data_IF_025452770766
#
_entry.id   IF_025452770766
#
_cell.length_a   1.000
_cell.length_b   1.000
_cell.length_c   1.000
_cell.angle_alpha   90.00
_cell.angle_beta   90.00
_cell.angle_gamma   90.00
#
_symmetry.space_group_name_H-M   'P 1'
#
loop_
_entity.id
_entity.type
_entity.pdbx_description
1 polymer ?
#
# COMPACT_ATOMS: atom_id res chain seq x y z
N UNK A 1 -5.14 13.43 -24.92
CA UNK A 1 -5.23 14.07 -23.04
C UNK A 1 -4.87 12.55 -23.02
N UNK A 2 -3.29 13.06 -22.07
CA UNK A 2 -2.88 11.80 -21.42
C UNK A 2 -3.10 11.98 -19.43
N UNK A 3 -4.03 12.15 -19.24
CA UNK A 3 -4.50 12.39 -18.21
C UNK A 3 -5.09 11.28 -17.16
N UNK A 4 -3.88 10.29 -17.19
CA UNK A 4 -4.84 8.97 -16.37
C UNK A 4 -3.26 8.60 -15.47
N UNK A 5 -2.10 8.79 -15.43
CA UNK A 5 -1.36 7.66 -14.78
C UNK A 5 -0.35 9.01 -13.79
N UNK A 6 -0.74 9.97 -13.23
CA UNK A 6 0.14 10.83 -12.93
C UNK A 6 -1.44 11.35 -11.24
N UNK A 7 -2.85 11.14 -11.84
CA UNK A 7 -3.97 11.49 -11.27
C UNK A 7 -3.88 10.89 -9.50
N UNK A 8 -3.82 11.42 -8.34
CA UNK A 8 -4.07 10.50 -7.09
C UNK A 8 -5.45 10.28 -7.01
N UNK A 9 -6.03 8.87 -6.51
CA UNK A 9 -7.32 9.30 -6.32
C UNK A 9 -7.55 9.17 -5.20
N UNK A 10 -8.18 9.97 -4.46
CA UNK A 10 -8.83 9.76 -2.87
C UNK A 10 -9.95 8.64 -2.62
N UNK A 11 -9.73 7.99 -1.48
CA UNK A 11 -10.11 6.95 -1.06
C UNK A 11 -10.77 7.53 0.29
N UNK A 12 -11.87 6.79 0.78
CA UNK A 12 -12.96 6.99 1.57
C UNK A 12 -12.48 5.38 2.18
N UNK A 13 -11.76 5.46 3.52
CA UNK A 13 -11.38 4.47 3.90
C UNK A 13 -11.63 4.20 5.53
N UNK A 14 -12.48 3.14 5.64
CA UNK A 14 -12.90 2.56 6.85
C UNK A 14 -12.30 1.49 8.20
N UNK A 15 -11.17 1.91 9.13
CA UNK A 15 -10.61 0.84 9.44
C UNK A 15 -10.92 1.27 11.02
N UNK A 16 -10.58 -0.09 11.67
CA UNK A 16 -10.31 0.49 13.45
C UNK A 16 -9.89 1.25 14.26
N UNK A 17 -10.23 1.90 15.15
CA UNK A 17 -9.50 2.97 15.64
C UNK A 17 -7.81 2.30 16.45
N UNK A 18 -7.56 0.75 16.81
CA UNK A 18 -6.10 0.44 16.92
C UNK A 18 -5.23 0.29 15.70
N UNK A 19 -5.99 -0.03 14.64
CA UNK A 19 -5.37 0.21 13.48
C UNK A 19 -4.73 1.23 13.39
N UNK A 20 -5.72 2.54 13.09
CA UNK A 20 -5.43 3.84 12.65
C UNK A 20 -4.37 3.97 13.48
N UNK A 21 -4.48 3.46 14.93
CA UNK A 21 -3.20 4.03 15.93
C UNK A 21 -1.85 3.84 15.44
N UNK A 22 -2.13 2.54 15.51
CA UNK A 22 -0.56 1.47 14.98
C UNK A 22 0.12 2.29 14.02
N UNK A 23 -0.86 2.64 12.71
CA UNK A 23 -0.53 3.08 11.42
C UNK A 23 0.06 4.97 11.93
N UNK A 24 0.00 5.57 12.25
CA UNK A 24 -0.03 6.38 13.29
C UNK A 24 1.26 6.79 13.83
N UNK A 25 1.67 5.56 15.00
CA UNK A 25 2.77 5.31 15.25
C UNK A 25 3.87 5.04 14.80
N UNK A 26 3.60 4.22 13.44
CA UNK A 26 4.98 3.62 12.66
C UNK A 26 5.31 4.42 11.54
N UNK A 27 3.68 5.20 10.88
CA UNK A 27 4.37 6.90 10.26
C UNK A 27 5.17 8.05 10.89
N UNK A 28 5.07 8.11 12.78
CA UNK A 28 5.62 8.75 13.36
C UNK A 28 7.45 8.20 13.55
N UNK A 29 7.48 7.17 13.42
CA UNK A 29 9.04 6.74 13.98
C UNK A 29 9.71 6.18 12.50
N UNK A 30 9.06 6.40 11.29
CA UNK A 30 9.54 6.09 9.87
C UNK A 30 9.77 8.03 9.78
N UNK A 31 9.34 8.51 10.34
CA UNK A 31 9.67 10.25 9.79
C UNK A 31 8.23 10.26 8.53
N UNK A 32 7.37 9.99 8.47
CA UNK A 32 5.89 9.78 6.97
C UNK A 32 4.83 10.97 7.56
N UNK A 33 3.37 11.02 6.44
CA UNK A 33 2.62 10.88 7.41
C UNK A 33 2.03 9.70 6.72
N UNK A 34 0.73 9.96 7.75
CA UNK A 34 -0.03 8.60 7.94
C UNK A 34 -0.35 8.29 5.66
N UNK A 35 -0.74 8.97 5.23
CA UNK A 35 -1.24 8.91 4.05
C UNK A 35 0.38 8.14 3.32
N UNK A 36 1.51 8.64 3.52
CA UNK A 36 2.71 8.03 2.65
C UNK A 36 2.68 7.02 3.04
N UNK A 37 2.60 6.56 4.23
CA UNK A 37 2.28 5.19 5.50
C UNK A 37 1.74 4.25 4.72
N UNK A 38 0.40 4.48 4.66
CA UNK A 38 -0.68 3.74 3.71
C UNK A 38 -0.39 3.60 2.27
N UNK A 39 0.01 4.84 1.89
CA UNK A 39 0.19 4.31 0.46
C UNK A 39 1.74 3.31 0.17
N UNK A 40 2.57 3.73 1.18
CA UNK A 40 3.90 2.71 1.31
C UNK A 40 3.41 1.23 1.72
N UNK A 41 2.49 0.86 2.04
CA UNK A 41 2.31 -0.32 2.78
C UNK A 41 1.04 -0.94 1.49
N UNK A 42 0.28 -0.34 1.32
CA UNK A 42 -0.37 -0.54 0.07
C UNK A 42 0.21 -1.51 -1.27
N UNK A 43 1.39 -0.51 -1.90
CA UNK A 43 2.53 -0.74 -2.53
C UNK A 43 2.97 -1.80 -2.51
N UNK A 44 3.76 -1.99 -1.34
CA UNK A 44 4.41 -3.27 -0.76
C UNK A 44 3.63 -4.67 -1.08
N UNK A 45 2.00 -4.05 -0.41
CA UNK A 45 1.38 -5.38 -0.80
C UNK A 45 0.83 -5.88 -2.52
N UNK A 46 0.67 -4.82 -2.90
CA UNK A 46 0.38 -5.15 -4.18
C UNK A 46 1.86 -6.30 -4.79
N UNK A 47 2.99 -5.11 -4.58
CA UNK A 47 4.54 -6.17 -4.97
C UNK A 47 4.54 -7.30 -4.81
N UNK A 48 4.45 -7.63 -4.02
CA UNK A 48 4.04 -8.89 -2.86
C UNK A 48 3.62 -10.04 -3.69
N UNK A 49 2.17 -9.84 -4.08
CA UNK A 49 1.33 -10.37 -4.22
C UNK A 49 1.68 -10.68 -5.95
N UNK A 50 2.09 -9.81 -6.63
CA UNK A 50 2.40 -10.09 -7.82
C UNK A 50 3.86 -10.71 -8.12
N UNK A 51 4.67 -10.64 -7.11
CA UNK A 51 5.85 -12.00 -6.63
C UNK A 51 5.43 -13.45 -5.96
N UNK A 52 4.41 -12.95 -5.71
CA UNK A 52 4.00 -14.75 -5.54
C UNK A 52 3.06 -15.46 -7.01
N UNK A 53 2.51 -14.50 -7.63
CA UNK A 53 1.96 -15.25 -8.64
C UNK A 53 2.77 -15.49 -9.38
N UNK A 54 4.30 -14.75 -9.61
CA UNK A 54 5.04 -15.27 -11.19
C UNK A 54 6.09 -16.61 -10.52
N UNK A 55 6.27 -16.97 -8.87
CA UNK A 55 7.01 -17.55 -8.41
C UNK A 55 5.99 -19.03 -8.78
N UNK A 56 4.54 -19.21 -8.79
CA UNK A 56 3.42 -19.75 -8.47
C UNK A 56 3.46 -20.48 -9.96
N UNK A 57 3.80 -19.45 -11.25
CA UNK A 57 4.04 -19.87 -12.73
C UNK A 57 5.09 -20.70 -13.16
N UNK A 58 6.12 -19.80 -12.21
CA UNK A 58 7.43 -21.01 -12.77
C UNK A 58 7.54 -22.19 -11.98
N UNK A 59 6.58 -22.80 -11.37
CA UNK A 59 6.49 -23.78 -10.46
C UNK A 59 5.84 -24.74 -10.97
N UNK A 60 5.04 -25.16 -12.25
CA UNK A 60 3.78 -25.72 -13.23
C UNK A 60 4.54 -26.19 -14.05
N UNK A 61 6.16 -26.20 -14.49
CA UNK A 61 6.99 -26.54 -15.59
C UNK A 61 7.48 -27.39 -15.30
#
# INVERSE_FOLDING_TARGET
>A
MEDNKKSRKQLILRISSSLWEELVAWAQDDFRSLNGQIEYLLTECVKQRKKHKESKKHGLD
#
